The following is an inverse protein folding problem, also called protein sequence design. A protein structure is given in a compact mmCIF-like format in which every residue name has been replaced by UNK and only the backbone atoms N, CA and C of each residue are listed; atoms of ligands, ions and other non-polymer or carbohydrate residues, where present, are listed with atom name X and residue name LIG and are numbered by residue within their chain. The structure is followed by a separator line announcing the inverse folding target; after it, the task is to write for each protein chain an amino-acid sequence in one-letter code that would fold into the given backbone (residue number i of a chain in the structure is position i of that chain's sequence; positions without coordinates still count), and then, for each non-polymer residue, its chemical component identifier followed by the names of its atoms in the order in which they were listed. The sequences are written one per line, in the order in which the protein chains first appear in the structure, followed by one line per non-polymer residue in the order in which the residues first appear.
data_IF_037854629665
#
_entry.id   IF_037854629665
#
_cell.length_a   1.000
_cell.length_b   1.000
_cell.length_c   1.000
_cell.angle_alpha   90.00
_cell.angle_beta   90.00
_cell.angle_gamma   90.00
#
_symmetry.space_group_name_H-M   'P 1'
#
loop_
_entity.id
_entity.type
_entity.pdbx_description
1 polymer ?
#
# COMPACT_ATOMS: atom_id res chain seq x y z
N UNK A 1 -40.88 13.26 3.00
CA UNK A 1 -40.30 12.08 3.68
C UNK A 1 -40.78 10.55 2.69
N UNK A 2 -41.75 10.02 1.84
CA UNK A 2 -42.09 9.29 1.06
C UNK A 2 -40.82 9.06 0.09
N UNK A 3 -40.90 9.95 -0.68
CA UNK A 3 -40.15 9.91 -1.28
C UNK A 3 -38.48 9.75 -1.57
N UNK A 4 -37.94 10.60 -0.31
CA UNK A 4 -36.89 10.79 0.21
C UNK A 4 -36.46 9.40 0.24
N UNK A 5 -37.10 8.55 1.34
CA UNK A 5 -37.26 6.69 1.78
C UNK A 5 -37.15 6.38 0.65
N UNK A 6 -38.12 6.78 -0.56
CA UNK A 6 -37.78 5.42 -1.84
C UNK A 6 -36.84 5.95 -2.17
N UNK A 7 -36.73 6.98 -2.72
CA UNK A 7 -34.71 7.35 -3.55
C UNK A 7 -33.34 6.67 -2.34
N UNK A 8 -34.01 7.03 -1.34
CA UNK A 8 -32.86 6.40 -0.30
C UNK A 8 -33.33 4.63 0.26
N UNK A 9 -34.35 3.75 -0.58
CA UNK A 9 -34.60 2.87 -0.24
C UNK A 9 -34.38 2.34 -1.73
N UNK A 10 -34.04 2.86 -2.69
CA UNK A 10 -33.64 2.55 -4.11
C UNK A 10 -31.96 2.44 -3.98
N UNK A 11 -31.16 3.54 -3.47
CA UNK A 11 -29.86 3.42 -2.73
C UNK A 11 -29.42 2.69 -1.81
N UNK A 12 -30.42 2.25 -0.69
CA UNK A 12 -30.44 1.39 0.36
C UNK A 12 -31.05 -0.17 0.61
N UNK A 13 -30.29 -0.39 -1.14
CA UNK A 13 -29.79 -1.62 -1.22
C UNK A 13 -28.79 -1.82 -0.47
N UNK A 14 -27.96 -0.76 0.64
CA UNK A 14 -27.50 -1.03 2.05
C UNK A 14 -27.98 -1.39 2.74
N UNK A 15 -29.46 -1.74 2.91
CA UNK A 15 -30.21 -2.39 4.62
C UNK A 15 -29.67 -3.85 4.44
N UNK A 16 -29.93 -4.53 3.25
CA UNK A 16 -29.86 -5.79 3.16
C UNK A 16 -28.01 -5.96 3.12
N UNK A 17 -27.22 -5.16 2.32
CA UNK A 17 -25.94 -5.47 2.38
C UNK A 17 -24.91 -5.00 3.42
N UNK A 18 -25.40 -3.50 4.18
CA UNK A 18 -24.88 -3.27 5.49
C UNK A 18 -25.31 -3.57 6.41
N UNK A 19 -26.19 -4.61 6.65
CA UNK A 19 -26.47 -5.68 7.54
C UNK A 19 -25.15 -7.04 7.84
N UNK A 20 -24.18 -7.18 6.45
CA UNK A 20 -23.74 -8.04 6.46
C UNK A 20 -22.26 -7.60 6.75
N UNK A 21 -21.94 -6.56 6.59
CA UNK A 21 -20.83 -5.68 7.02
C UNK A 21 -20.37 -6.11 8.10
N UNK A 22 -20.52 -5.84 8.98
CA UNK A 22 -20.27 -6.83 10.33
C UNK A 22 -19.61 -8.24 9.99
N UNK A 23 -20.19 -8.90 9.43
CA UNK A 23 -19.85 -9.96 9.51
C UNK A 23 -18.42 -10.51 8.47
N UNK A 24 -18.59 -9.55 7.20
CA UNK A 24 -17.70 -9.59 6.31
C UNK A 24 -16.45 -9.16 7.00
N UNK A 25 -16.34 -8.02 8.05
CA UNK A 25 -15.32 -7.76 9.09
C UNK A 25 -15.01 -8.35 9.68
N UNK A 26 -15.84 -8.86 10.26
CA UNK A 26 -15.19 -9.91 11.69
C UNK A 26 -14.27 -11.05 11.20
N UNK A 27 -15.10 -11.73 9.76
CA UNK A 27 -14.14 -12.99 8.78
C UNK A 27 -12.70 -12.07 7.83
N UNK A 28 -12.62 -10.83 7.05
CA UNK A 28 -11.72 -10.17 7.55
C UNK A 28 -11.04 -9.99 8.34
N UNK A 29 -11.02 -9.65 10.09
CA UNK A 29 -10.04 -9.36 10.81
C UNK A 29 -9.65 -10.65 11.01
N UNK A 30 -10.06 -11.69 11.34
CA UNK A 30 -10.15 -13.11 11.48
C UNK A 30 -8.74 -13.05 10.83
N UNK A 31 -8.89 -13.33 9.20
CA UNK A 31 -7.55 -13.48 8.18
C UNK A 31 -6.36 -12.36 8.10
N UNK A 32 -6.77 -10.97 8.95
CA UNK A 32 -5.78 -9.82 9.09
C UNK A 32 -5.08 -10.70 9.95
N UNK A 33 -5.43 -11.23 11.49
CA UNK A 33 -4.85 -11.52 12.47
C UNK A 33 -4.31 -12.86 12.35
N UNK A 34 -4.64 -13.98 11.22
CA UNK A 34 -3.94 -14.83 10.46
C UNK A 34 -2.94 -14.44 9.53
N UNK A 35 -2.96 -13.30 8.69
CA UNK A 35 -2.10 -13.43 7.76
C UNK A 35 -0.76 -12.01 8.10
N UNK A 36 -0.99 -11.13 8.72
CA UNK A 36 -0.17 -10.37 9.03
C UNK A 36 0.61 -10.68 10.12
N UNK A 37 0.38 -11.05 10.77
CA UNK A 37 1.33 -11.44 12.16
C UNK A 37 2.27 -12.52 11.87
N UNK A 38 1.40 -13.69 11.01
CA UNK A 38 2.62 -14.53 9.84
C UNK A 38 3.73 -14.07 9.76
N UNK A 39 3.28 -12.95 8.46
CA UNK A 39 3.97 -12.28 7.90
C UNK A 39 5.33 -11.71 8.29
N UNK A 40 4.77 -11.21 9.37
CA UNK A 40 5.97 -9.64 10.13
C UNK A 40 6.76 -10.88 10.93
N UNK A 41 6.61 -12.24 11.28
CA UNK A 41 6.91 -13.56 12.49
C UNK A 41 8.23 -13.93 11.05
N UNK A 42 7.56 -14.09 9.75
CA UNK A 42 8.38 -14.79 8.39
C UNK A 42 9.25 -14.32 8.14
N UNK A 43 8.87 -12.65 7.78
CA UNK A 43 10.29 -11.75 7.45
C UNK A 43 10.96 -11.20 8.38
N UNK A 44 10.54 -11.51 9.70
CA UNK A 44 11.43 -11.32 10.85
C UNK A 44 12.91 -12.17 10.77
N UNK A 45 11.94 -13.74 10.52
CA UNK A 45 12.97 -14.67 10.64
C UNK A 45 14.40 -14.78 9.57
N UNK A 46 13.49 -13.81 8.56
CA UNK A 46 14.69 -13.59 7.03
C UNK A 46 15.22 -12.88 7.08
N UNK A 47 14.28 -11.73 7.36
CA UNK A 47 15.43 -10.15 8.14
C UNK A 47 16.91 -11.07 9.27
N UNK A 48 16.68 -11.68 10.31
CA UNK A 48 17.74 -12.10 10.98
C UNK A 48 19.09 -12.59 10.46
N UNK A 49 18.57 -14.04 9.70
CA UNK A 49 19.68 -14.63 8.54
C UNK A 49 19.77 -13.81 7.28
N UNK A 50 19.50 -12.96 6.97
CA UNK A 50 19.58 -12.59 5.58
C UNK A 50 19.10 -13.37 4.42
N UNK A 51 18.80 -12.56 3.00
CA UNK A 51 18.74 -12.87 2.01
C UNK A 51 19.34 -12.30 1.09
N UNK A 52 18.66 -12.41 -0.05
CA UNK A 52 18.66 -11.85 -1.49
C UNK A 52 20.06 -10.88 -1.74
N UNK A 53 21.36 -11.47 -1.31
CA UNK A 53 22.80 -10.96 -0.58
C UNK A 53 23.18 -10.14 0.71
N UNK A 54 21.98 -9.38 1.23
CA UNK A 54 21.14 -8.68 2.43
C UNK A 54 21.88 -9.24 3.40
N UNK A 55 23.24 -9.23 3.97
CA UNK A 55 23.81 -9.75 5.42
C UNK A 55 22.31 -9.82 6.75
N UNK A 56 22.56 -10.50 7.18
CA UNK A 56 21.10 -10.78 8.33
C UNK A 56 21.78 -9.76 9.55
N UNK A 57 20.86 -9.61 9.92
CA UNK A 57 20.93 -8.41 11.53
C UNK A 57 21.59 -9.62 12.55
N UNK A 58 21.61 -10.73 12.53
CA UNK A 58 21.98 -11.66 13.66
C UNK A 58 21.24 -11.84 14.73
N UNK A 59 20.86 -10.46 15.53
CA UNK A 59 20.03 -11.00 16.38
C UNK A 59 19.01 -11.91 16.66
N UNK A 60 18.99 -12.14 18.27
CA UNK A 60 17.85 -12.96 18.27
C UNK A 60 16.29 -12.82 18.20
N UNK A 61 15.57 -13.58 18.05
CA UNK A 61 14.03 -13.33 17.82
C UNK A 61 13.25 -12.18 18.67
N UNK A 62 13.09 -11.48 18.67
CA UNK A 62 11.94 -10.33 19.61
C UNK A 62 10.75 -11.22 20.09
N UNK A 63 10.68 -11.00 21.44
CA UNK A 63 9.35 -11.73 21.78
C UNK A 63 8.16 -10.58 21.28
N UNK A 64 7.98 -9.78 20.41
CA UNK A 64 6.69 -9.40 20.32
C UNK A 64 6.15 -10.23 18.68
N UNK A 65 7.33 -10.73 17.95
CA UNK A 65 7.20 -11.97 17.00
C UNK A 65 7.03 -13.06 17.15
N UNK A 66 7.42 -13.61 18.66
CA UNK A 66 6.14 -14.89 19.15
C UNK A 66 5.10 -14.84 19.49
N UNK A 67 5.12 -13.57 20.02
CA UNK A 67 3.08 -13.29 20.38
C UNK A 67 2.58 -12.86 19.00
N UNK A 68 3.25 -12.63 18.30
CA UNK A 68 2.73 -12.18 16.54
C UNK A 68 2.59 -13.71 15.91
N UNK A 69 3.10 -14.64 15.98
CA UNK A 69 3.20 -15.86 15.77
C UNK A 69 1.61 -16.77 16.60
N UNK A 70 1.63 -16.68 17.77
CA UNK A 70 0.93 -16.97 18.52
C UNK A 70 -0.68 -16.38 17.97
N UNK A 71 -0.91 -15.08 17.95
CA UNK A 71 -2.20 -14.81 17.53
C UNK A 71 -2.74 -15.44 15.97
N UNK A 72 -1.69 -15.76 14.88
CA UNK A 72 -1.40 -16.09 14.08
C UNK A 72 -2.08 -17.44 13.79
N UNK A 73 -1.63 -18.43 15.08
CA UNK A 73 -1.60 -19.85 14.83
C UNK A 73 -3.28 -20.20 15.25
N UNK A 74 -3.31 -18.89 15.72
CA UNK A 74 -5.18 -19.04 16.59
C UNK A 74 -6.09 -18.76 15.58
N UNK A 75 -5.58 -17.34 14.64
CA UNK A 75 -7.13 -17.27 13.74
C UNK A 75 -6.59 -18.38 12.92
N UNK A 76 -5.34 -18.12 12.44
CA UNK A 76 -5.04 -19.63 11.57
C UNK A 76 -5.87 -20.90 11.94
N UNK A 77 -6.22 -21.45 13.12
CA UNK A 77 -7.07 -22.67 13.12
C UNK A 77 -8.13 -22.41 12.78
N UNK A 78 -9.02 -21.24 13.12
CA UNK A 78 -9.93 -20.65 12.88
C UNK A 78 -10.64 -20.72 11.11
N UNK A 79 -9.61 -20.44 10.85
CA UNK A 79 -9.78 -20.25 9.25
C UNK A 79 -9.66 -21.44 8.70
N UNK A 80 -8.49 -22.58 8.78
CA UNK A 80 -8.69 -23.62 8.55
C UNK A 80 -9.72 -24.48 8.90
N UNK A 81 -10.29 -24.42 10.07
CA UNK A 81 -11.38 -25.27 10.45
C UNK A 81 -12.38 -24.62 9.62
N UNK A 82 -12.73 -23.33 9.63
CA UNK A 82 -13.85 -22.71 8.27
C UNK A 82 -13.38 -23.33 7.34
N UNK A 83 -12.60 -23.20 6.39
CA UNK A 83 -12.78 -24.03 5.21
C UNK A 83 -12.78 -25.99 5.23
N UNK A 84 -12.17 -26.44 6.36
CA UNK A 84 -12.24 -28.34 6.78
C UNK A 84 -13.66 -28.39 6.72
N UNK A 85 -14.76 -27.52 7.57
CA UNK A 85 -15.94 -27.81 8.46
C UNK A 85 -16.66 -26.52 8.11
N UNK A 86 -16.68 -26.10 6.72
CA UNK A 86 -18.04 -24.80 6.18
C UNK A 86 -19.58 -25.38 7.02
N UNK A 87 -19.76 -24.19 6.97
CA UNK A 87 -21.06 -24.27 8.02
C UNK A 87 -22.10 -23.31 7.51
N UNK A 88 -23.27 -23.17 7.48
CA UNK A 88 -24.60 -22.11 7.19
C UNK A 88 -24.52 -21.48 8.23
N UNK A 89 -24.39 -20.50 8.53
CA UNK A 89 -24.74 -19.72 9.93
C UNK A 89 -25.91 -18.96 9.57
N UNK A 90 -26.53 -18.30 11.05
CA UNK A 90 -27.53 -17.63 10.97
C UNK A 90 -26.93 -16.44 11.53
N UNK A 91 -26.44 -15.30 11.51
CA UNK A 91 -26.22 -13.93 11.91
C UNK A 91 -27.09 -13.17 11.95
N UNK A 92 -26.84 -12.60 13.44
CA UNK A 92 -27.98 -11.44 14.01
C UNK A 92 -27.18 -9.99 14.23
N UNK A 93 -27.80 -9.38 13.87
CA UNK A 93 -27.22 -7.85 14.35
C UNK A 93 -27.91 -7.10 14.47
N UNK A 94 -27.60 -5.87 15.59
CA UNK A 94 -28.92 -5.29 16.36
C UNK A 94 -27.98 -3.64 16.66
N UNK A 95 -28.37 -2.64 15.84
CA UNK A 95 -27.83 -1.43 15.71
C UNK A 95 -27.32 -0.74 17.33
N UNK A 96 -26.10 -0.08 18.01
CA UNK A 96 -26.48 0.42 18.52
C UNK A 96 -26.79 1.83 18.92
N UNK A 97 -27.83 2.65 18.83
CA UNK A 97 -28.55 3.51 19.47
C UNK A 97 -28.00 4.30 20.55
N UNK A 98 -27.62 5.39 20.34
CA UNK A 98 -27.24 6.34 20.88
C UNK A 98 -28.72 7.54 22.12
N UNK A 99 -28.59 7.48 23.01
CA UNK A 99 -29.54 8.51 23.55
C UNK A 99 -29.10 9.11 24.83
N UNK A 100 -29.07 10.49 24.74
CA UNK A 100 -28.82 10.84 26.08
C UNK A 100 -29.99 11.59 26.84
N UNK A 101 -29.44 10.96 28.09
CA UNK A 101 -30.36 11.26 29.25
C UNK A 101 -30.37 11.79 30.58
N UNK A 102 -30.53 13.35 30.27
CA UNK A 102 -29.63 14.31 31.24
C UNK A 102 -28.31 14.13 30.80
N UNK A 103 -27.24 14.22 31.61
CA UNK A 103 -26.06 13.98 32.01
C UNK A 103 -25.11 12.82 31.48
N UNK A 104 -25.99 11.71 30.95
CA UNK A 104 -25.80 10.70 30.92
C UNK A 104 -26.02 10.63 29.72
N UNK A 105 -24.86 9.40 28.55
CA UNK A 105 -25.09 9.16 26.83
C UNK A 105 -25.34 7.73 27.67
N UNK A 106 -26.50 6.93 27.43
CA UNK A 106 -26.71 5.58 26.92
C UNK A 106 -26.98 5.40 25.68
N UNK A 107 -25.96 4.23 25.78
CA UNK A 107 -26.39 3.35 24.59
C UNK A 107 -26.87 1.85 24.85
N UNK A 108 -27.98 1.53 24.00
CA UNK A 108 -28.82 0.59 23.72
C UNK A 108 -29.00 0.17 22.41
N UNK A 109 -29.17 -1.29 22.51
CA UNK A 109 -29.31 -1.98 20.99
C UNK A 109 -30.96 -1.51 20.63
N UNK A 110 -31.07 -1.23 19.81
CA UNK A 110 -32.41 -1.03 19.42
C UNK A 110 -32.96 -2.47 18.36
N UNK A 111 -33.31 -3.11 19.11
CA UNK A 111 -33.85 -4.57 18.46
C UNK A 111 -35.06 -4.81 18.25
N UNK A 112 -35.76 -3.72 17.36
CA UNK A 112 -36.93 -3.26 16.34
C UNK A 112 -36.21 -3.02 14.60
N UNK A 113 -34.60 -3.32 14.90
CA UNK A 113 -34.08 -2.96 14.03
C UNK A 113 -33.08 -4.14 13.97
N UNK A 114 -33.26 -5.17 14.65
CA UNK A 114 -32.31 -6.50 14.23
C UNK A 114 -32.27 -6.82 12.70
N UNK A 115 -31.34 -7.15 12.35
CA UNK A 115 -31.11 -7.77 11.18
C UNK A 115 -30.64 -9.30 11.09
N UNK A 116 -31.53 -10.03 10.67
CA UNK A 116 -31.19 -11.47 10.51
C UNK A 116 -30.31 -11.80 9.15
N UNK A 117 -29.49 -12.57 8.90
CA UNK A 117 -28.77 -12.52 7.65
C UNK A 117 -28.23 -14.64 7.71
N UNK A 118 -27.83 -14.81 6.74
CA UNK A 118 -27.53 -16.29 6.70
C UNK A 118 -26.42 -16.17 5.11
N UNK A 119 -25.34 -16.80 6.19
CA UNK A 119 -24.26 -16.76 5.53
C UNK A 119 -23.12 -17.80 5.70
N UNK A 120 -22.53 -18.22 4.31
CA UNK A 120 -21.61 -19.30 4.23
C UNK A 120 -20.13 -19.34 5.18
N UNK A 121 -19.52 -20.17 5.64
CA UNK A 121 -18.16 -19.54 6.58
C UNK A 121 -16.84 -19.84 5.66
N UNK A 122 -17.04 -20.80 4.33
CA UNK A 122 -16.11 -20.88 3.70
C UNK A 122 -16.18 -20.43 2.27
N UNK A 123 -17.56 -19.62 1.91
CA UNK A 123 -17.81 -18.99 0.65
C UNK A 123 -16.52 -18.93 -0.60
N UNK A 124 -16.04 -19.37 -1.87
CA UNK A 124 -14.80 -18.49 -2.51
C UNK A 124 -14.79 -17.52 -2.47
N UNK A 125 -15.75 -16.72 -3.01
CA UNK A 125 -15.99 -15.34 -3.19
C UNK A 125 -15.19 -14.78 -1.85
N UNK A 126 -15.42 -14.83 -0.62
CA UNK A 126 -14.26 -14.34 0.34
C UNK A 126 -12.63 -14.17 0.10
N UNK A 127 -12.05 -14.75 -0.85
CA UNK A 127 -10.77 -14.70 -1.44
C UNK A 127 -10.60 -13.07 -1.72
N UNK A 128 -11.64 -12.60 -2.05
CA UNK A 128 -11.75 -11.02 -2.61
C UNK A 128 -11.64 -9.79 -0.89
N UNK A 129 -11.93 -10.42 0.17
CA UNK A 129 -11.64 -10.34 1.16
C UNK A 129 -10.12 -9.56 1.47
N UNK A 130 -9.37 -10.46 1.11
CA UNK A 130 -7.86 -10.51 0.86
C UNK A 130 -7.13 -9.26 0.20
N UNK A 131 -8.41 -8.63 -0.67
CA UNK A 131 -8.12 -7.32 -1.11
C UNK A 131 -7.96 -6.37 -0.67
N UNK A 132 -9.04 -6.54 0.96
CA UNK A 132 -8.88 -5.16 1.59
C UNK A 132 -7.50 -5.45 2.28
N UNK A 133 -6.52 -6.45 2.46
CA UNK A 133 -5.59 -6.42 3.58
C UNK A 133 -4.11 -5.87 2.40
N UNK A 134 -4.20 -6.73 1.17
CA UNK A 134 -3.27 -6.68 -0.21
C UNK A 134 -2.71 -5.32 -0.12
N UNK A 135 -3.37 -4.19 -0.42
CA UNK A 135 -2.50 -3.17 0.10
C UNK A 135 -1.63 -2.78 0.90
N UNK A 136 -1.38 -2.92 2.26
CA UNK A 136 -0.72 -3.38 3.18
C UNK A 136 1.02 -3.63 2.95
N UNK A 137 0.94 -4.79 2.33
CA UNK A 137 1.98 -5.53 2.07
C UNK A 137 2.80 -5.86 0.53
N UNK A 138 1.96 -4.86 -0.30
CA UNK A 138 1.82 -4.39 -1.53
C UNK A 138 2.45 -2.89 -1.56
N UNK A 139 2.61 -1.71 -0.81
CA UNK A 139 2.47 -0.53 -0.58
C UNK A 139 3.97 -0.94 0.28
N UNK A 140 4.57 -1.75 1.17
CA UNK A 140 5.86 -2.26 1.44
C UNK A 140 6.98 -2.80 0.85
N UNK A 141 6.20 -3.30 -0.12
CA UNK A 141 6.96 -4.59 -1.41
C UNK A 141 7.55 -2.91 -2.07
N UNK A 142 6.50 -2.12 -2.85
CA UNK A 142 6.52 -1.21 -3.87
C UNK A 142 7.14 -0.07 -3.12
N UNK A 143 7.19 0.58 -1.98
CA UNK A 143 7.63 1.55 -1.66
C UNK A 143 9.05 1.31 -1.11
N UNK A 144 9.55 0.37 -1.22
CA UNK A 144 10.84 0.17 -1.10
C UNK A 144 12.09 -0.53 -1.80
N UNK A 145 11.74 -0.85 -3.14
CA UNK A 145 11.91 -1.24 -4.08
C UNK A 145 13.56 -0.25 -4.57
N UNK A 146 13.49 1.07 -4.55
CA UNK A 146 14.24 1.74 -4.58
C UNK A 146 15.13 2.24 -3.57
N UNK A 147 14.62 1.85 -2.75
CA UNK A 147 15.51 2.29 -1.01
C UNK A 147 16.74 0.85 -0.61
N UNK A 148 17.60 1.50 0.03
CA UNK A 148 19.10 0.60 0.38
C UNK A 148 18.13 -0.77 1.13
N UNK A 149 19.36 -1.13 1.80
CA UNK A 149 19.09 -2.17 2.24
C UNK A 149 18.49 -2.07 3.78
N UNK A 150 19.09 -1.07 4.01
CA UNK A 150 18.11 -0.97 5.50
C UNK A 150 16.84 -0.97 5.77
N UNK A 151 16.41 -0.97 4.54
CA UNK A 151 14.28 -1.00 4.38
C UNK A 151 14.34 -2.52 4.09
N UNK A 152 15.23 -3.23 3.78
CA UNK A 152 15.14 -5.01 4.14
C UNK A 152 14.04 -5.46 4.33
N UNK A 153 13.70 -5.67 5.83
CA UNK A 153 12.80 -6.00 6.15
C UNK A 153 11.45 -5.75 5.87
N UNK A 154 11.01 -4.50 5.63
CA UNK A 154 9.77 -3.92 4.81
C UNK A 154 9.56 -4.68 3.55
N UNK A 155 10.57 -4.60 2.79
CA UNK A 155 10.70 -5.37 1.38
C UNK A 155 10.13 -6.63 1.39
N UNK A 156 10.72 -7.61 2.24
CA UNK A 156 10.87 -9.17 2.81
C UNK A 156 9.47 -8.79 3.13
N UNK A 157 8.97 -8.50 4.19
CA UNK A 157 7.84 -8.19 5.55
C UNK A 157 6.50 -8.31 3.44
N UNK A 158 6.82 -7.25 3.20
CA UNK A 158 5.75 -7.22 1.28
C UNK A 158 5.77 -8.40 0.95
N UNK A 159 6.96 -9.16 0.35
CA UNK A 159 6.96 -10.00 -0.56
C UNK A 159 6.35 -11.40 0.09
N UNK A 160 6.58 -11.69 1.66
CA UNK A 160 5.89 -12.76 2.00
C UNK A 160 4.51 -12.35 2.34
N UNK A 161 3.68 -11.32 2.51
CA UNK A 161 2.77 -10.86 2.87
C UNK A 161 1.94 -11.50 1.23
N UNK A 162 2.34 -11.01 0.16
CA UNK A 162 1.66 -11.39 -0.97
C UNK A 162 1.70 -12.80 -1.20
N UNK A 163 2.62 -13.03 -1.01
CA UNK A 163 2.95 -15.25 -0.70
C UNK A 163 1.82 -15.19 -0.12
N UNK A 164 1.42 -15.77 1.26
CA UNK A 164 0.62 -15.51 2.25
C UNK A 164 -0.61 -15.19 2.32
N UNK A 165 -0.98 -14.20 1.32
CA UNK A 165 -2.05 -13.89 0.80
C UNK A 165 -3.07 -14.43 -0.06
N UNK A 166 -1.63 -14.75 -1.00
CA UNK A 166 -2.37 -15.81 -2.63
C UNK A 166 -2.00 -16.98 -2.02
N UNK A 167 -1.17 -17.62 -0.88
CA UNK A 167 -1.67 -19.00 -0.41
C UNK A 167 -3.05 -19.23 0.21
N UNK A 168 -3.64 -17.88 0.86
CA UNK A 168 -4.80 -18.14 1.39
C UNK A 168 -6.14 -18.21 0.67
N UNK A 169 -5.75 -17.32 -0.48
CA UNK A 169 -6.83 -17.47 -1.86
C UNK A 169 -6.76 -18.79 -2.03
N UNK A 170 -5.67 -19.46 -3.00
CA UNK A 170 -5.35 -20.86 -3.26
C UNK A 170 -5.88 -21.72 -2.69
N UNK A 171 -5.79 -21.84 -0.95
CA UNK A 171 -6.60 -23.01 -0.36
C UNK A 171 -8.01 -22.76 0.12
N UNK A 172 -8.45 -21.50 0.06
CA UNK A 172 -9.88 -21.38 -0.41
C UNK A 172 -10.28 -21.78 -1.95
N UNK A 173 -9.67 -21.73 -2.93
CA UNK A 173 -10.57 -21.81 -4.23
C UNK A 173 -9.69 -23.93 -4.17
N UNK A 174 -9.23 -24.04 -3.46
CA UNK A 174 -8.79 -25.65 -3.77
C UNK A 174 -10.07 -26.22 -2.78
N UNK A 175 -9.96 -25.83 -1.38
CA UNK A 175 -11.04 -26.43 -0.51
C UNK A 175 -12.36 -26.03 -1.32
N UNK A 176 -12.88 -25.70 -2.25
CA UNK A 176 -13.92 -25.30 -3.04
C UNK A 176 -14.50 -26.33 -3.80
N UNK A 177 -13.21 -26.01 -4.98
CA UNK A 177 -13.56 -26.45 -6.00
C UNK A 177 -12.65 -28.00 -6.46
N UNK A 178 -11.70 -28.41 -5.63
CA UNK A 178 -11.08 -29.82 -5.38
C UNK A 178 -11.50 -30.45 -4.38
N UNK A 179 -11.75 -30.09 -3.50
CA UNK A 179 -12.09 -31.04 -2.26
C UNK A 179 -13.45 -30.62 -2.02
N UNK A 180 -14.34 -30.07 -2.34
CA UNK A 180 -16.06 -29.73 -2.55
C UNK A 180 -16.08 -29.38 -1.43
N UNK A 181 -15.53 -29.31 -0.42
CA UNK A 181 -16.12 -28.64 0.77
C UNK A 181 -16.98 -28.08 0.98
N UNK A 182 -18.01 -28.36 2.01
CA UNK A 182 -19.64 -27.35 2.05
C UNK A 182 -20.23 -26.98 0.71
N UNK A 183 -20.31 -27.68 -0.32
CA UNK A 183 -20.77 -27.89 -1.53
C UNK A 183 -21.91 -28.50 -1.47
N UNK A 184 -22.03 -29.45 -0.62
CA UNK A 184 -23.21 -30.48 -0.12
C UNK A 184 -24.61 -29.24 1.13
N UNK A 185 -23.97 -28.65 1.48
CA UNK A 185 -24.52 -27.77 2.79
C UNK A 185 -25.02 -26.79 1.85
N UNK A 186 -24.91 -26.38 1.20
CA UNK A 186 -24.93 -25.30 -0.05
C UNK A 186 -26.03 -25.75 -0.99
N UNK A 187 -26.15 -27.00 -1.35
CA UNK A 187 -27.01 -27.60 -2.18
C UNK A 187 -28.34 -28.27 -1.53
N UNK A 188 -28.33 -28.41 0.08
CA UNK A 188 -29.32 -28.67 0.86
C UNK A 188 -30.11 -27.56 0.90
N UNK A 189 -29.17 -26.65 1.39
CA UNK A 189 -29.89 -25.26 2.00
C UNK A 189 -30.32 -24.16 0.47
N UNK A 190 -30.11 -24.32 -0.90
CA UNK A 190 -30.93 -24.33 -1.93
C UNK A 190 -32.34 -25.19 -2.19
N UNK A 191 -32.15 -26.27 -1.77
CA UNK A 191 -33.35 -27.19 -1.69
C UNK A 191 -34.51 -26.85 -1.01
N UNK A 192 -34.04 -26.48 0.19
CA UNK A 192 -35.15 -25.92 1.25
C UNK A 192 -35.84 -24.88 1.04
N UNK A 193 -34.79 -23.55 0.54
CA UNK A 193 -35.56 -22.55 0.11
C UNK A 193 -36.21 -22.34 -1.23
N UNK A 194 -36.02 -23.62 -1.80
CA UNK A 194 -36.60 -23.59 -3.26
C UNK A 194 -36.31 -22.88 -4.42
N UNK A 195 -34.94 -22.43 -4.22
CA UNK A 195 -33.59 -21.44 -5.33
C UNK A 195 -33.11 -22.15 -5.87
N UNK A 196 -32.12 -21.84 -6.60
CA UNK A 196 -30.96 -22.38 -7.51
C UNK A 196 -29.95 -22.15 -6.31
N UNK A 197 -28.76 -22.59 -6.42
CA UNK A 197 -27.84 -22.43 -5.47
C UNK A 197 -26.81 -21.71 -6.28
N UNK A 198 -27.00 -21.16 -7.69
CA UNK A 198 -25.84 -20.01 -8.06
C UNK A 198 -26.78 -18.83 -7.80
N UNK A 199 -28.06 -18.84 -7.73
CA UNK A 199 -29.07 -17.06 -7.49
C UNK A 199 -28.49 -16.85 -5.83
N UNK A 200 -28.61 -18.35 -4.98
CA UNK A 200 -28.82 -18.35 -3.67
C UNK A 200 -26.77 -18.03 -3.51
N UNK A 201 -26.11 -18.40 -3.63
CA UNK A 201 -24.39 -18.29 -3.80
C UNK A 201 -23.95 -16.57 -4.09
N UNK A 202 -25.11 -16.35 -4.95
CA UNK A 202 -24.61 -14.57 -5.62
C UNK A 202 -25.18 -13.98 -4.89
N UNK A 203 -26.68 -13.95 -4.33
CA UNK A 203 -27.23 -13.00 -3.46
C UNK A 203 -26.65 -13.36 -1.93
N UNK A 204 -26.23 -14.26 -1.60
CA UNK A 204 -25.66 -14.94 -0.42
C UNK A 204 -24.01 -14.27 -0.27
N UNK A 205 -23.39 -14.37 -1.23
CA UNK A 205 -22.06 -14.17 -0.78
C UNK A 205 -21.19 -13.15 -1.92
N UNK A 206 -21.68 -13.31 -3.22
CA UNK A 206 -20.77 -12.26 -4.43
C UNK A 206 -21.39 -11.19 -4.34
N UNK A 207 -22.45 -10.88 -3.85
CA UNK A 207 -22.94 -9.21 -3.97
C UNK A 207 -22.75 -8.76 -3.44
N UNK A 208 -22.79 -8.61 -1.73
CA UNK A 208 -22.47 -7.75 -0.96
C UNK A 208 -20.84 -7.53 -1.01
N UNK A 209 -20.37 -8.53 -1.53
CA UNK A 209 -18.59 -8.76 -1.31
C UNK A 209 -18.09 -7.72 -2.04
N UNK A 210 -18.58 -7.73 -3.52
CA UNK A 210 -18.13 -7.06 -4.48
C UNK A 210 -18.47 -5.77 -4.43
N UNK A 211 -20.08 -5.49 -4.17
CA UNK A 211 -20.15 -3.89 -3.85
C UNK A 211 -18.64 -3.34 -2.39
N UNK A 212 -18.74 -4.12 -1.16
CA UNK A 212 -17.91 -3.75 -0.48
C UNK A 212 -16.77 -3.29 -0.89
N UNK A 213 -15.90 -4.99 -2.15
CA UNK A 213 -14.86 -4.14 -2.57
C UNK A 213 -14.80 -2.88 -3.49
N UNK A 214 -15.79 -2.72 -4.66
CA UNK A 214 -15.86 -1.35 -5.09
C UNK A 214 -16.19 0.15 -4.45
N UNK A 215 -16.73 -0.24 -3.14
CA UNK A 215 -16.71 0.66 -2.67
C UNK A 215 -15.89 1.31 -2.17
N UNK A 216 -14.94 0.31 -1.13
CA UNK A 216 -13.74 1.03 -0.37
C UNK A 216 -12.58 1.23 -1.56
N UNK A 217 -11.94 0.56 -2.78
CA UNK A 217 -11.53 1.16 -3.55
C UNK A 217 -11.60 2.14 -4.11
N UNK A 218 -13.00 2.46 -4.76
CA UNK A 218 -13.69 3.62 -5.03
C UNK A 218 -13.59 5.44 -4.09
N UNK A 219 -13.72 4.79 -2.81
CA UNK A 219 -13.56 6.09 -1.73
C UNK A 219 -12.08 6.11 -1.61
N UNK A 220 -11.49 5.22 -1.63
CA UNK A 220 -9.88 5.47 -1.52
C UNK A 220 -9.21 5.99 -2.80
N UNK A 221 -9.31 5.35 -3.85
CA UNK A 221 -8.14 5.03 -5.23
C UNK A 221 -9.35 6.30 -5.67
N UNK A 222 -10.48 6.65 -6.05
CA UNK A 222 -10.50 8.04 -6.77
C UNK A 222 -10.34 9.15 -6.28
N UNK A 223 -9.98 9.54 -5.24
CA UNK A 223 -8.90 10.79 -4.52
C UNK A 223 -7.40 10.63 -5.04
N UNK A 224 -7.31 9.30 -4.66
CA UNK A 224 -5.45 8.94 -4.85
C UNK A 224 -5.35 9.53 -6.13
N UNK A 225 -5.82 8.81 -7.07
CA UNK A 225 -6.00 8.65 -8.41
C UNK A 225 -5.76 10.06 -9.35
N UNK A 226 -6.68 10.76 -8.76
CA UNK A 226 -6.81 12.44 -8.86
C UNK A 226 -6.28 12.77 -8.24
N UNK A 227 -5.19 13.42 -7.44
CA UNK A 227 -4.00 14.01 -6.81
C UNK A 227 -2.75 13.01 -7.74
N UNK A 228 -2.64 12.51 -7.57
CA UNK A 228 -1.41 11.96 -8.27
C UNK A 228 -1.72 12.14 -10.29
N UNK A 229 -2.88 12.45 -10.56
CA UNK A 229 -3.19 12.97 -11.85
C UNK A 229 -2.89 14.36 -12.08
N UNK A 230 -3.30 15.30 -10.81
CA UNK A 230 -3.08 16.63 -10.94
C UNK A 230 -1.65 17.23 -10.53
N UNK A 231 -0.86 16.30 -10.05
CA UNK A 231 0.28 16.45 -9.24
C UNK A 231 1.11 16.03 -11.11
N UNK A 232 1.07 15.15 -11.41
CA UNK A 232 1.85 15.29 -12.71
C UNK A 232 1.42 16.11 -14.07
N UNK A 233 0.11 16.92 -14.04
CA UNK A 233 0.11 17.98 -14.84
C UNK A 233 0.26 19.12 -14.36
N UNK A 234 0.92 19.50 -13.29
CA UNK A 234 0.88 20.39 -12.54
C UNK A 234 2.70 20.45 -12.81
N UNK A 235 3.77 19.19 -12.52
CA UNK A 235 4.46 19.39 -13.19
C UNK A 235 4.92 19.22 -14.89
N UNK A 236 3.79 18.90 -15.25
CA UNK A 236 3.73 18.80 -17.27
C UNK A 236 4.21 20.00 -17.38
N UNK A 237 3.23 21.48 -16.56
CA UNK A 237 3.08 22.61 -17.02
C UNK A 237 4.74 23.48 -16.16
N UNK A 238 4.91 22.96 -15.84
CA UNK A 238 6.37 23.54 -15.04
C UNK A 238 7.27 24.15 -16.26
N UNK A 239 7.81 25.46 -16.62
CA UNK A 239 8.84 25.59 -17.46
C UNK A 239 10.58 24.52 -17.21
N UNK A 240 10.90 24.68 -17.84
CA UNK A 240 12.06 23.42 -18.75
C UNK A 240 13.28 24.69 -17.55
N UNK A 241 13.89 23.98 -16.88
CA UNK A 241 15.10 24.75 -16.17
C UNK A 241 16.22 24.96 -17.43
N UNK A 242 16.26 26.55 -17.01
CA UNK A 242 18.24 26.94 -17.94
C UNK A 242 19.08 27.78 -16.71
N UNK A 243 20.42 27.61 -17.26
CA UNK A 243 21.52 28.16 -16.00
C UNK A 243 20.98 29.73 -15.74
N UNK A 244 20.32 30.29 -16.31
CA UNK A 244 19.45 31.98 -15.90
C UNK A 244 18.72 31.60 -14.33
N UNK A 245 17.77 30.50 -14.92
CA UNK A 245 17.10 30.50 -13.15
C UNK A 245 17.81 30.07 -11.50
N UNK A 246 18.74 29.94 -12.41
CA UNK A 246 20.10 29.69 -11.18
C UNK A 246 20.00 31.07 -10.00
N UNK A 247 19.69 32.38 -10.86
CA UNK A 247 19.23 33.64 -10.04
C UNK A 247 17.76 34.12 -10.43
N UNK A 248 17.35 33.84 -11.06
CA UNK A 248 15.93 34.70 -11.67
C UNK A 248 14.79 33.53 -10.78
N UNK A 249 15.20 32.03 -10.68
CA UNK A 249 14.25 31.39 -10.41
C UNK A 249 14.01 30.70 -9.01
N UNK A 250 15.42 30.85 -8.21
CA UNK A 250 15.35 30.18 -6.68
C UNK A 250 13.89 30.28 -6.40
N UNK A 251 14.20 28.91 -5.31
CA UNK A 251 12.88 28.46 -4.33
C UNK A 251 12.15 27.93 -5.53
N UNK A 252 11.97 27.68 -7.43
CA UNK A 252 10.51 27.92 -7.94
C UNK A 252 10.94 26.01 -8.63
N UNK A 253 9.79 25.68 -8.50
CA UNK A 253 9.88 24.33 -9.19
C UNK A 253 10.21 24.74 -10.63
N UNK A 254 10.86 24.00 -11.72
CA UNK A 254 11.66 23.49 -13.29
C UNK A 254 11.28 22.00 -13.16
N UNK A 255 10.92 22.09 -14.46
CA UNK A 255 11.81 20.47 -15.07
C UNK A 255 12.79 20.55 -15.77
N UNK A 256 13.54 19.25 -15.35
CA UNK A 256 15.05 19.31 -15.99
C UNK A 256 15.10 18.10 -16.96
N UNK A 257 15.28 18.73 -18.11
CA UNK A 257 15.65 17.61 -19.72
C UNK A 257 16.60 17.88 -20.25
N UNK A 258 17.14 16.90 -20.51
CA UNK A 258 18.74 16.70 -20.82
C UNK A 258 19.31 15.86 -20.66
N UNK A 259 20.87 15.54 -21.16
CA UNK A 259 21.29 14.43 -21.44
C UNK A 259 22.34 14.31 -19.93
N UNK A 260 22.19 12.98 -19.43
CA UNK A 260 23.00 12.72 -18.22
C UNK A 260 24.58 12.23 -19.10
N UNK A 261 25.24 13.48 -18.15
CA UNK A 261 26.33 14.06 -17.87
C UNK A 261 27.54 13.54 -16.70
N UNK A 262 27.81 11.89 -17.09
CA UNK A 262 28.27 10.65 -16.43
C UNK A 262 27.94 10.32 -15.25
N UNK A 263 28.79 9.69 -14.74
CA UNK A 263 27.85 8.70 -13.07
C UNK A 263 27.42 9.12 -12.09
N UNK A 264 26.06 9.07 -11.53
CA UNK A 264 26.01 9.35 -10.53
C UNK A 264 26.42 9.39 -9.38
N UNK A 265 26.71 10.47 -8.47
CA UNK A 265 27.53 10.41 -6.82
C UNK A 265 26.58 10.19 -6.00
N UNK A 266 26.89 9.29 -4.92
CA UNK A 266 26.09 9.07 -3.63
C UNK A 266 27.12 9.17 -2.30
N UNK A 267 26.40 10.12 -1.49
CA UNK A 267 26.95 10.37 -0.21
C UNK A 267 26.13 9.47 0.39
N UNK A 268 27.25 8.94 1.50
CA UNK A 268 27.38 8.97 3.21
C UNK A 268 27.87 8.80 3.91
N UNK A 269 28.10 10.70 4.72
CA UNK A 269 28.49 11.08 5.70
C UNK A 269 28.58 10.18 6.86
N UNK A 270 27.65 9.36 7.28
CA UNK A 270 27.40 8.82 8.35
C UNK A 270 27.27 7.15 8.33
N UNK A 271 27.96 6.72 6.80
CA UNK A 271 28.61 5.25 6.80
C UNK A 271 26.86 4.54 5.99
N UNK A 272 27.32 3.98 4.84
CA UNK A 272 26.18 3.37 4.05
C UNK A 272 25.17 2.33 4.13
N UNK A 273 25.24 2.12 6.49
CA UNK A 273 24.15 1.63 6.73
C UNK A 273 24.83 0.01 6.24
N UNK A 274 23.53 -0.79 6.71
CA UNK A 274 23.20 -2.85 6.21
C UNK A 274 23.63 -2.41 4.98
N UNK A 275 24.37 -3.59 3.96
CA UNK A 275 24.17 -3.76 2.77
C UNK A 275 25.17 -3.05 2.06
N UNK A 276 25.61 -1.88 2.35
CA UNK A 276 26.68 -0.90 1.39
C UNK A 276 25.68 0.20 0.70
N UNK A 277 24.47 0.30 0.44
CA UNK A 277 23.74 1.44 -0.42
C UNK A 277 23.11 2.05 0.33
N UNK A 278 22.97 2.09 1.32
CA UNK A 278 22.13 3.01 2.43
C UNK A 278 22.26 4.58 1.89
N UNK A 279 22.18 5.43 1.01
CA UNK A 279 22.65 7.26 0.50
C UNK A 279 21.98 8.31 1.79
N UNK A 280 22.74 8.84 2.00
CA UNK A 280 21.79 10.02 2.71
C UNK A 280 22.06 11.57 1.28
N UNK A 281 22.61 11.41 0.67
CA UNK A 281 22.30 12.18 -0.67
C UNK A 281 22.69 11.66 -1.82
N UNK A 282 22.35 12.30 -2.88
CA UNK A 282 22.68 11.48 -4.44
C UNK A 282 22.98 13.05 -5.10
N UNK A 283 23.56 13.01 -6.26
CA UNK A 283 23.54 13.51 -7.32
C UNK A 283 24.11 13.35 -8.80
N UNK A 284 23.33 14.03 -9.49
CA UNK A 284 24.14 13.70 -11.35
C UNK A 284 24.24 14.74 -11.98
N UNK A 285 25.37 15.17 -13.00
CA UNK A 285 24.93 16.00 -13.57
C UNK A 285 24.69 16.23 -14.73
N UNK A 286 23.62 16.95 -15.77
CA UNK A 286 23.01 16.80 -16.49
C UNK A 286 23.12 18.01 -17.90
N UNK A 287 23.42 17.86 -18.89
CA UNK A 287 23.82 18.34 -19.87
C UNK A 287 22.15 19.27 -20.70
N UNK A 288 21.98 20.12 -20.58
CA UNK A 288 20.81 21.15 -20.86
C UNK A 288 21.08 21.26 -22.20
N UNK A 289 19.60 21.02 -22.57
CA UNK A 289 19.00 21.44 -24.18
C UNK A 289 19.38 22.79 -24.23
N UNK A 290 19.02 23.69 -23.42
CA UNK A 290 18.98 25.20 -23.59
C UNK A 290 20.34 25.61 -23.78
N UNK A 291 21.67 24.71 -23.69
CA UNK A 291 22.69 25.27 -23.25
C UNK A 291 23.35 25.23 -21.78
N UNK A 292 24.70 24.85 -21.75
CA UNK A 292 24.90 25.07 -20.12
C UNK A 292 24.29 23.41 -19.21
N UNK A 293 24.61 23.55 -18.30
CA UNK A 293 24.30 22.31 -16.90
C UNK A 293 23.35 22.07 -16.37
N UNK A 294 22.53 21.09 -15.68
CA UNK A 294 22.14 21.06 -14.10
C UNK A 294 23.24 20.17 -13.41
N UNK A 295 22.97 20.74 -11.84
CA UNK A 295 23.31 20.15 -10.86
C UNK A 295 22.06 19.01 -10.79
N UNK A 296 21.74 17.99 -10.49
CA UNK A 296 20.18 17.24 -10.15
C UNK A 296 20.69 16.54 -8.60
N UNK A 297 20.27 17.16 -7.52
CA UNK A 297 20.75 16.82 -5.97
C UNK A 297 19.32 16.11 -6.12
N UNK A 298 19.77 15.40 -4.88
CA UNK A 298 18.53 14.97 -3.65
C UNK A 298 18.76 14.00 -2.37
N UNK A 299 18.12 14.88 -1.55
CA UNK A 299 18.25 14.57 -0.13
C UNK A 299 17.60 13.72 0.78
N UNK A 300 18.28 12.81 1.48
CA UNK A 300 17.42 11.70 2.33
C UNK A 300 16.22 11.15 1.58
N UNK A 301 14.84 11.53 1.73
CA UNK A 301 13.72 11.00 1.26
C UNK A 301 13.08 10.79 -0.13
N UNK A 302 14.33 11.65 -1.32
CA UNK A 302 13.90 11.93 -2.23
C UNK A 302 15.28 11.35 -2.76
N UNK A 303 16.14 10.46 -1.77
CA UNK A 303 17.28 9.55 -2.54
C UNK A 303 16.59 8.08 -3.34
N UNK A 304 15.88 7.91 -2.76
CA UNK A 304 14.68 6.65 -3.46
C UNK A 304 14.27 6.87 -5.06
N UNK A 305 13.65 8.38 -4.93
CA UNK A 305 12.94 8.80 -6.10
C UNK A 305 14.23 9.10 -7.33
N UNK A 306 15.61 9.68 -6.75
CA UNK A 306 17.01 9.66 -7.57
C UNK A 306 16.94 8.99 -8.33
N UNK A 307 17.16 7.72 -7.38
CA UNK A 307 17.36 5.99 -7.97
C UNK A 307 16.46 5.32 -8.77
N UNK A 308 14.94 5.92 -8.79
CA UNK A 308 14.10 6.11 -9.71
C UNK A 308 13.82 6.24 -10.57
N UNK A 309 14.55 8.02 -10.81
CA UNK A 309 14.63 8.31 -11.66
C UNK A 309 15.90 8.25 -12.61
N UNK A 310 17.18 7.68 -11.94
CA UNK A 310 18.16 7.10 -12.70
C UNK A 310 17.77 5.61 -13.73
N UNK A 311 17.20 4.88 -13.08
CA UNK A 311 16.48 3.58 -13.50
C UNK A 311 15.68 3.97 -14.85
N UNK A 312 15.32 5.06 -14.79
CA UNK A 312 14.12 5.33 -16.12
C UNK A 312 15.06 6.13 -17.00
N UNK A 313 16.22 6.67 -16.67
CA UNK A 313 17.48 6.81 -18.21
C UNK A 313 17.45 6.07 -18.95
N UNK A 314 17.04 6.43 -20.09
CA UNK A 314 17.42 5.34 -21.51
C UNK A 314 17.98 6.14 -22.66
N UNK A 315 18.96 5.84 -23.35
CA UNK A 315 19.37 6.78 -24.16
C UNK A 315 20.04 8.01 -23.57
N UNK A 316 20.72 8.14 -22.17
CA UNK A 316 21.04 9.03 -21.46
C UNK A 316 20.02 10.12 -21.57
N UNK A 317 19.07 10.02 -22.12
CA UNK A 317 18.15 11.26 -21.50
C UNK A 317 17.05 11.16 -20.27
N UNK A 318 17.57 12.21 -19.32
CA UNK A 318 16.51 12.33 -18.73
C UNK A 318 15.54 13.36 -18.64
N UNK A 319 14.52 13.11 -17.77
CA UNK A 319 13.14 13.85 -17.76
C UNK A 319 12.59 13.68 -16.40
N UNK A 320 12.99 14.48 -15.67
CA UNK A 320 12.71 14.68 -14.43
C UNK A 320 12.44 16.64 -13.88
N UNK A 321 11.55 17.11 -12.52
CA UNK A 321 11.65 17.75 -11.84
C UNK A 321 12.24 18.10 -10.82
N UNK A 322 12.48 19.16 -10.27
CA UNK A 322 12.98 19.96 -8.63
C UNK A 322 12.77 21.37 -8.42
N UNK A 323 13.10 21.28 -7.47
CA UNK A 323 13.38 23.39 -6.80
C UNK A 323 14.69 23.62 -7.54
N UNK A 324 14.56 24.57 -7.78
CA UNK A 324 16.36 25.12 -8.00
C UNK A 324 16.18 25.66 -6.58
N UNK A 325 17.68 26.00 -6.68
CA UNK A 325 18.43 26.08 -5.43
C UNK A 325 19.57 27.07 -5.99
N UNK A 326 20.07 28.27 -4.81
CA UNK A 326 20.95 28.98 -5.36
C UNK A 326 22.27 28.49 -4.65
N UNK A 327 22.27 27.71 -3.51
CA UNK A 327 23.55 26.98 -2.91
C UNK A 327 23.30 26.09 -2.06
N UNK A 328 24.45 25.30 -1.76
CA UNK A 328 24.70 23.98 -1.13
C UNK A 328 24.91 24.29 0.46
N UNK A 329 23.46 24.36 1.38
CA UNK A 329 23.40 24.87 2.76
C UNK A 329 24.46 23.57 3.47
N UNK A 330 25.29 24.25 4.98
CA UNK A 330 25.60 24.04 5.22
C UNK A 330 25.03 22.39 5.75
N UNK A 331 23.77 22.79 6.65
CA UNK A 331 22.55 21.51 6.71
C UNK A 331 22.88 20.58 5.50
N UNK A 332 22.47 20.70 4.42
CA UNK A 332 22.92 19.71 3.40
C UNK A 332 24.35 18.93 3.54
N UNK A 333 25.20 19.59 3.74
CA UNK A 333 26.79 19.28 3.31
C UNK A 333 26.72 18.28 4.30
N UNK A 334 26.05 19.07 5.75
CA UNK A 334 26.68 18.07 7.11
C UNK A 334 25.89 16.50 7.47
N UNK A 335 24.65 16.77 6.51
CA UNK A 335 23.93 15.68 6.81
C UNK A 335 23.28 14.87 5.78
N UNK A 336 23.69 15.28 4.57
CA UNK A 336 23.71 14.53 3.03
C UNK A 336 24.87 14.12 2.77
N UNK A 337 26.01 14.97 2.60
CA UNK A 337 27.14 14.84 2.17
C UNK A 337 27.59 15.44 0.64
N UNK A 338 26.16 16.48 0.23
CA UNK A 338 26.75 17.38 -0.64
C UNK A 338 28.19 18.02 -0.43
N UNK A 339 28.67 17.70 -1.89
CA UNK A 339 29.88 18.07 -2.18
C UNK A 339 30.01 18.73 -3.59
N UNK A 340 30.10 19.62 -4.18
CA UNK A 340 30.37 19.90 -5.71
C UNK A 340 31.85 19.47 -6.41
N UNK A 341 32.63 19.53 -5.59
CA UNK A 341 33.99 19.02 -5.71
C UNK A 341 33.79 17.78 -6.27
N UNK A 342 32.37 16.89 -6.22
CA UNK A 342 32.47 15.32 -6.70
C UNK A 342 32.05 15.17 -8.32
N UNK A 343 32.08 16.84 -8.42
CA UNK A 343 31.62 16.88 -10.21
C UNK A 343 32.82 17.67 -10.61
N UNK A 344 32.35 17.73 -11.87
CA UNK A 344 33.90 18.58 -12.58
C UNK A 344 33.35 20.03 -12.39
N UNK A 345 33.99 20.49 -12.68
CA UNK A 345 34.54 22.09 -13.10
C UNK A 345 32.75 22.90 -14.02
N UNK A 346 32.28 23.59 -13.38
CA UNK A 346 31.05 24.25 -14.27
C UNK A 346 31.90 24.81 -15.81
N UNK A 347 30.59 23.72 -16.78
CA UNK A 347 30.78 24.80 -18.10
C UNK A 347 30.71 26.23 -18.72
N UNK A 348 31.92 27.02 -19.49
CA UNK A 348 31.29 28.14 -19.59
C UNK A 348 30.21 28.41 -19.83
N UNK A 349 28.94 27.63 -20.12
CA UNK A 349 27.79 28.49 -20.15
C UNK A 349 27.17 27.99 -18.92
N UNK A 350 27.83 27.71 -18.09
CA UNK A 350 26.96 27.56 -16.67
C UNK A 350 26.53 26.75 -16.03
N UNK A 351 26.49 26.71 -14.86
CA UNK A 351 25.48 25.63 -14.17
C UNK A 351 24.39 26.01 -13.08
N UNK A 352 23.51 25.25 -13.05
CA UNK A 352 22.38 25.55 -12.24
C UNK A 352 22.15 24.30 -11.22
N UNK A 353 21.59 24.93 -10.20
CA UNK A 353 21.47 23.36 -8.65
C UNK A 353 19.87 23.21 -9.09
N UNK A 354 19.39 22.03 -8.77
CA UNK A 354 18.39 21.51 -8.93
C UNK A 354 17.80 20.81 -7.53
N UNK A 355 17.35 20.79 -6.66
CA UNK A 355 16.82 19.69 -5.86
C UNK A 355 15.53 18.92 -6.31
N UNK A 356 15.53 17.64 -6.36
CA UNK A 356 14.63 16.58 -6.24
C UNK A 356 13.48 17.23 -5.34
N UNK A 357 12.62 17.20 -5.82
CA UNK A 357 11.27 17.24 -4.91
C UNK A 357 10.26 17.35 -5.68
N UNK A 358 8.69 17.95 -4.94
CA UNK A 358 7.83 17.73 -5.48
C UNK A 358 7.18 19.59 -5.66
N UNK A 359 6.56 19.82 -6.18
CA UNK A 359 5.57 20.84 -5.98
C UNK A 359 4.49 21.16 -4.98
#
# INVERSE_FOLDING_TARGET
MRVLRFVWRGVLAFDRIGARIPQLVQTWLVELFFALPLTFFIAKVIDIRGAFGVPGTGGPMPGVFWGALVVSLVCGFVFFRGLVKPRVRRGSWTPMVRADLGDVTVMGGNCSWRVEYEYLTSHPSYSLLLLLTAPIPAAMALMTINHGDSTFYWRVAGAVGLIVLALMAAARLLSWYVFRFGRRELDDHAVAQGTSQVRLSWEMAWKPLLMLIVMVYAIVGLPLAYMWWDELRTIDRLPVVTVADGAAAVDQYRRVEGDVAGEPVYWAPRGTGRGGNNFSGAGVLVELSSGGEALLLAESLSVPDFVGVMHDVHDDEIRTHGRVIDHITDIQRQYYGFDESGFPEPSADGRVMVLLSYP
#
